data_IF_212948026228
#
_entry.id   IF_212948026228
#
_cell.length_a   1.000
_cell.length_b   1.000
_cell.length_c   1.000
_cell.angle_alpha   90.00
_cell.angle_beta   90.00
_cell.angle_gamma   90.00
#
_symmetry.space_group_name_H-M   'P 1'
#
loop_
_entity.id
_entity.type
_entity.pdbx_description
1 polymer ?
#
# COMPACT_ATOMS: atom_id res chain seq x y z
N UNK A 1 16.82 -19.45 13.39
CA UNK A 1 15.81 -18.72 13.45
C UNK A 1 14.72 -19.12 12.17
N UNK A 2 13.61 -19.44 12.52
CA UNK A 2 12.52 -20.68 11.26
C UNK A 2 11.97 -19.05 10.49
N UNK A 3 12.49 -19.64 9.25
CA UNK A 3 11.80 -18.20 8.09
C UNK A 3 10.32 -18.64 8.10
N UNK A 4 9.46 -17.89 9.41
CA UNK A 4 7.80 -17.97 8.88
C UNK A 4 7.23 -17.66 7.28
N UNK A 5 6.88 -18.45 6.71
CA UNK A 5 5.86 -18.40 5.52
C UNK A 5 4.57 -17.60 5.66
N UNK A 6 4.38 -16.09 5.08
CA UNK A 6 3.45 -15.27 5.40
C UNK A 6 2.38 -15.48 4.58
N UNK A 7 2.13 -16.49 3.56
CA UNK A 7 0.98 -16.65 2.85
C UNK A 7 -0.03 -17.44 3.80
N UNK A 8 0.65 -18.36 5.13
CA UNK A 8 0.03 -19.36 5.54
C UNK A 8 -0.99 -18.33 6.66
N UNK A 9 -0.69 -17.20 6.64
CA UNK A 9 -1.74 -15.69 7.38
C UNK A 9 -2.11 -15.14 6.38
N UNK A 10 -2.48 -14.97 5.45
CA UNK A 10 -3.20 -14.33 4.43
C UNK A 10 -4.47 -15.68 4.58
N UNK A 11 -5.78 -14.92 4.63
CA UNK A 11 -6.94 -15.93 4.43
C UNK A 11 -7.26 -15.41 3.34
N UNK A 12 -7.74 -16.74 2.05
CA UNK A 12 -8.30 -16.83 1.12
C UNK A 12 -10.10 -16.81 1.42
N UNK A 13 -10.89 -15.59 1.28
CA UNK A 13 -12.73 -15.95 1.23
C UNK A 13 -12.92 -16.06 -0.50
N UNK A 14 -13.40 -17.02 -0.66
CA UNK A 14 -14.00 -17.40 -1.87
C UNK A 14 -15.36 -16.56 -2.09
N UNK A 15 -15.84 -15.58 -3.49
CA UNK A 15 -17.06 -15.71 -3.82
C UNK A 15 -17.85 -14.53 -2.49
N UNK A 16 -16.37 -13.57 -2.55
CA UNK A 16 -16.06 -12.15 -1.56
C UNK A 16 -15.35 -11.25 -2.65
N UNK A 17 -15.95 -9.85 -2.57
CA UNK A 17 -17.60 -9.33 -2.04
C UNK A 17 -18.35 -9.74 -2.83
N UNK A 18 -18.22 -10.76 -3.99
CA UNK A 18 -19.26 -11.16 -4.95
C UNK A 18 -19.00 -12.53 -5.56
N UNK A 19 -20.12 -13.45 -6.18
CA UNK A 19 -19.67 -14.86 -6.46
C UNK A 19 -18.26 -14.48 -7.59
N UNK A 20 -17.39 -15.45 -7.63
CA UNK A 20 -16.44 -15.61 -8.47
C UNK A 20 -15.00 -14.51 -8.01
N UNK A 21 -15.65 -13.84 -6.92
CA UNK A 21 -13.98 -12.84 -6.67
C UNK A 21 -13.20 -13.91 -5.55
N UNK A 22 -11.95 -14.19 -5.54
CA UNK A 22 -11.33 -14.84 -4.40
C UNK A 22 -10.98 -13.47 -3.56
N UNK A 23 -11.49 -13.37 -2.50
CA UNK A 23 -10.63 -12.10 -2.01
C UNK A 23 -9.47 -12.37 -0.73
N UNK A 24 -8.30 -11.98 -0.95
CA UNK A 24 -7.48 -12.17 -0.17
C UNK A 24 -7.30 -11.35 1.43
N UNK A 25 -7.60 -11.80 2.22
CA UNK A 25 -8.19 -11.13 3.89
C UNK A 25 -6.58 -10.61 4.35
N UNK A 26 -5.84 -10.00 4.44
CA UNK A 26 -4.64 -9.87 5.19
C UNK A 26 -4.88 -9.64 6.38
N UNK A 27 -5.98 -9.32 7.40
CA UNK A 27 -5.97 -8.86 8.52
C UNK A 27 -5.72 -9.91 9.74
N UNK A 28 -5.88 -11.18 9.09
CA UNK A 28 -4.72 -12.55 9.85
C UNK A 28 -3.70 -12.19 10.01
N UNK A 29 -2.58 -11.64 9.01
CA UNK A 29 -1.45 -11.62 8.94
C UNK A 29 -1.28 -10.18 9.76
N UNK A 30 -2.11 -9.19 9.79
CA UNK A 30 -1.81 -7.91 10.48
C UNK A 30 -1.83 -8.32 12.01
N UNK A 31 -2.74 -8.75 12.39
CA UNK A 31 -2.61 -9.22 13.76
C UNK A 31 -2.19 -10.01 14.72
N UNK A 32 -1.18 -10.54 13.32
CA UNK A 32 -0.44 -11.51 14.22
C UNK A 32 1.46 -10.86 14.29
N UNK A 33 1.30 -10.70 15.45
CA UNK A 33 2.90 -9.71 15.79
C UNK A 33 3.95 -9.76 14.98
N UNK A 34 4.32 -11.30 15.19
CA UNK A 34 5.10 -12.06 13.90
C UNK A 34 4.97 -12.01 12.91
N UNK A 35 3.88 -12.11 12.19
CA UNK A 35 3.88 -12.08 11.02
C UNK A 35 3.49 -10.84 10.12
N UNK A 36 3.12 -9.73 10.99
CA UNK A 36 3.79 -8.13 10.87
C UNK A 36 4.80 -7.64 11.03
N UNK A 37 5.92 -8.03 12.12
CA UNK A 37 7.12 -7.62 11.76
C UNK A 37 7.98 -8.14 10.85
N UNK A 38 7.49 -9.52 10.75
CA UNK A 38 8.54 -9.79 9.64
C UNK A 38 8.37 -9.28 8.34
N UNK A 39 6.92 -9.31 8.19
CA UNK A 39 6.49 -8.86 6.40
C UNK A 39 6.81 -6.66 6.50
N UNK A 40 7.13 -6.28 7.64
CA UNK A 40 7.68 -4.86 7.50
C UNK A 40 9.48 -5.19 7.18
N UNK A 41 9.90 -5.72 7.93
CA UNK A 41 11.25 -6.51 7.95
C UNK A 41 11.20 -6.51 6.19
N UNK A 42 10.94 -7.42 6.07
CA UNK A 42 11.09 -7.98 4.53
C UNK A 42 10.97 -7.11 3.62
N UNK A 43 9.28 -5.69 3.62
CA UNK A 43 9.56 -4.67 2.90
C UNK A 43 10.86 -3.73 2.86
N UNK A 44 11.03 -3.49 3.80
CA UNK A 44 12.18 -3.17 4.37
C UNK A 44 13.45 -3.22 4.08
N UNK A 45 14.15 -4.40 3.82
CA UNK A 45 14.96 -5.60 3.02
C UNK A 45 15.00 -4.95 1.61
N UNK A 46 14.24 -5.44 1.21
CA UNK A 46 13.77 -4.95 -0.23
C UNK A 46 13.96 -3.62 -0.97
N UNK A 47 13.49 -3.17 -0.15
CA UNK A 47 13.86 -1.31 -0.55
C UNK A 47 15.22 -1.19 -0.31
N UNK A 48 16.04 -1.85 0.04
CA UNK A 48 17.27 -1.57 0.65
C UNK A 48 18.07 -1.12 -0.72
N UNK A 49 17.32 -1.77 -2.11
CA UNK A 49 18.11 -1.66 -3.21
C UNK A 49 17.57 -0.76 -4.61
N UNK A 50 16.49 0.46 -3.56
CA UNK A 50 15.20 1.19 -4.46
C UNK A 50 16.28 2.40 -3.87
N UNK A 51 16.28 3.53 -4.84
CA UNK A 51 17.02 5.10 -4.10
C UNK A 51 15.11 5.75 -3.96
N UNK A 52 14.97 5.77 -3.10
CA UNK A 52 14.13 7.13 -2.77
C UNK A 52 13.87 7.54 -1.37
N UNK A 53 13.66 8.77 -1.13
CA UNK A 53 13.47 9.54 -0.49
C UNK A 53 11.94 9.81 0.52
N UNK A 54 10.95 9.62 0.04
CA UNK A 54 9.78 9.58 0.69
C UNK A 54 8.86 8.72 0.24
N UNK A 55 8.15 7.94 0.94
CA UNK A 55 6.89 6.69 0.52
C UNK A 55 5.73 6.81 0.92
N UNK A 56 4.96 6.59 -0.02
CA UNK A 56 3.76 6.68 -0.68
C UNK A 56 2.70 5.56 -0.37
N UNK A 57 1.35 5.64 -0.29
CA UNK A 57 0.58 4.59 -0.03
C UNK A 57 -0.76 4.73 -0.60
N UNK A 58 -0.99 3.77 -0.93
CA UNK A 58 -3.04 3.98 -1.31
C UNK A 58 -4.09 3.14 -0.51
N UNK A 59 -4.42 4.72 0.32
CA UNK A 59 -6.16 3.90 0.87
C UNK A 59 -6.67 3.04 0.51
N UNK A 60 -6.64 1.79 1.36
CA UNK A 60 -6.40 2.37 2.96
C UNK A 60 -5.64 1.26 3.29
N UNK A 61 -5.34 0.11 2.98
CA UNK A 61 -4.77 -0.89 3.37
C UNK A 61 -3.53 -0.78 3.14
N UNK A 62 -2.68 -0.22 2.33
CA UNK A 62 -1.30 0.47 1.98
C UNK A 62 -0.72 1.13 3.33
N UNK A 63 -1.98 1.57 3.76
CA UNK A 63 -1.10 2.50 4.84
C UNK A 63 -0.63 2.18 6.06
N UNK A 64 -0.96 0.86 6.42
CA UNK A 64 -0.69 0.28 7.41
C UNK A 64 0.79 -0.25 7.30
N UNK A 65 0.77 -0.85 6.13
CA UNK A 65 2.46 -1.21 6.40
C UNK A 65 3.65 0.27 5.79
N UNK A 66 2.84 1.07 4.98
CA UNK A 66 3.76 2.51 4.59
C UNK A 66 4.27 3.19 5.92
N UNK A 67 3.07 3.08 6.87
CA UNK A 67 3.06 3.74 8.14
C UNK A 67 4.56 3.53 9.18
N UNK A 68 4.20 1.99 9.11
CA UNK A 68 5.37 1.37 9.57
C UNK A 68 6.61 1.65 9.23
N UNK A 69 6.89 1.26 7.79
CA UNK A 69 8.46 1.25 7.26
C UNK A 69 8.76 2.72 7.32
N UNK A 70 7.90 4.02 7.07
CA UNK A 70 7.92 5.46 7.19
C UNK A 70 8.39 5.55 8.23
N UNK A 71 7.54 4.85 9.88
CA UNK A 71 8.12 5.23 10.85
C UNK A 71 10.11 4.68 11.48
N UNK A 72 10.03 3.60 10.91
CA UNK A 72 11.23 2.60 10.89
C UNK A 72 12.34 3.52 10.49
N UNK A 73 12.19 4.11 9.12
CA UNK A 73 13.32 4.14 7.87
C UNK A 73 13.06 5.92 8.03
N UNK A 74 12.11 6.45 8.82
CA UNK A 74 12.23 8.00 9.32
C UNK A 74 12.34 9.12 8.05
N UNK A 75 11.56 8.41 6.73
CA UNK A 75 10.89 8.77 5.61
C UNK A 75 9.77 9.74 5.93
N UNK A 76 9.75 10.83 4.96
CA UNK A 76 7.91 10.73 4.91
C UNK A 76 7.17 10.12 4.46
N UNK A 77 5.98 9.88 4.78
CA UNK A 77 4.85 9.36 4.43
C UNK A 77 3.92 10.15 3.92
N UNK A 78 3.15 9.96 2.74
CA UNK A 78 2.48 10.54 1.69
C UNK A 78 1.19 9.84 0.83
N UNK A 79 0.13 10.62 1.79
CA UNK A 79 -1.31 9.06 1.37
C UNK A 79 -1.46 10.05 0.20
N UNK A 80 -1.68 8.85 -0.96
CA UNK A 80 -2.83 8.78 -1.70
C UNK A 80 -4.15 8.18 -1.69
N UNK A 81 -4.80 9.03 -2.11
CA UNK A 81 -6.22 8.74 -1.54
C UNK A 81 -7.45 9.22 -2.48
N UNK A 82 -8.54 8.37 -2.57
CA UNK A 82 -9.97 8.25 -3.27
C UNK A 82 -10.44 10.04 -3.56
N UNK A 83 -11.15 10.19 -4.33
CA UNK A 83 -11.63 11.62 -4.66
C UNK A 83 -11.94 12.25 -3.60
N UNK A 84 -11.76 13.48 -3.30
CA UNK A 84 -12.35 14.62 -2.22
C UNK A 84 -12.53 13.92 -0.39
N UNK A 85 -10.84 13.54 -0.51
CA UNK A 85 -10.43 12.74 1.05
C UNK A 85 -9.70 13.40 1.49
N UNK A 86 -8.88 14.33 0.29
CA UNK A 86 -7.24 15.16 0.80
C UNK A 86 -8.35 16.73 0.79
N UNK A 87 -7.87 17.61 2.19
CA UNK A 87 -8.76 19.06 2.40
C UNK A 87 -8.26 19.89 1.58
N UNK A 88 -6.62 19.85 0.68
CA UNK A 88 -6.17 21.22 0.35
C UNK A 88 -5.65 20.79 -0.74
N UNK A 89 -5.28 21.92 -1.81
CA UNK A 89 -5.54 21.16 -3.36
C UNK A 89 -3.80 20.02 -3.45
N UNK A 90 -5.13 19.41 -4.52
CA UNK A 90 -4.77 18.18 -4.81
C UNK A 90 -4.01 17.93 -6.79
N UNK A 91 -3.28 17.26 -6.64
CA UNK A 91 -3.22 16.58 -8.15
C UNK A 91 -4.07 15.66 -8.19
N UNK A 92 -4.60 14.96 -9.45
CA UNK A 92 -5.59 13.59 -9.73
C UNK A 92 -5.18 13.07 -10.70
N UNK A 93 -5.39 11.78 -10.86
CA UNK A 93 -5.35 11.01 -11.99
C UNK A 93 -6.62 10.33 -12.10
N UNK A 94 -6.96 9.98 -13.09
CA UNK A 94 -8.63 9.02 -13.44
C UNK A 94 -7.61 8.04 -14.00
N UNK A 95 -8.21 6.54 -13.71
CA UNK A 95 -7.80 5.44 -14.28
C UNK A 95 -8.92 4.60 -14.23
N UNK A 96 -8.60 3.91 -15.11
CA UNK A 96 -10.03 2.85 -15.53
C UNK A 96 -9.67 0.96 -14.72
N UNK A 97 -10.65 0.60 -13.77
CA UNK A 97 -11.03 -0.44 -12.71
C UNK A 97 -11.37 -1.38 -14.15
N UNK A 98 -11.53 -2.59 -13.58
CA UNK A 98 -12.07 -3.74 -14.37
C UNK A 98 -13.85 -3.18 -14.87
N UNK A 99 -14.31 -2.97 -13.53
CA UNK A 99 -15.55 -2.42 -13.50
C UNK A 99 -15.86 -0.89 -13.06
N UNK A 100 -15.72 0.56 -13.93
CA UNK A 100 -15.55 1.67 -13.91
C UNK A 100 -14.33 2.37 -14.20
N UNK A 101 -14.78 3.37 -13.60
CA UNK A 101 -13.32 4.34 -13.28
C UNK A 101 -13.17 4.66 -11.48
N UNK A 102 -12.16 5.24 -11.53
CA UNK A 102 -11.73 5.86 -10.46
C UNK A 102 -10.81 6.83 -10.09
N UNK A 103 -10.99 7.70 -8.76
CA UNK A 103 -9.77 8.99 -9.19
C UNK A 103 -8.66 8.73 -7.81
N UNK A 104 -7.66 8.89 -8.42
CA UNK A 104 -6.60 8.57 -7.00
C UNK A 104 -5.75 10.29 -6.81
N UNK A 105 -5.68 10.85 -5.75
CA UNK A 105 -5.68 12.07 -5.26
C UNK A 105 -4.03 11.95 -4.47
N UNK A 106 -3.15 13.18 -4.83
CA UNK A 106 -2.42 13.44 -3.65
C UNK A 106 -2.28 14.72 -3.41
N UNK A 107 -1.77 15.57 -2.26
CA UNK A 107 -1.57 17.15 -2.12
C UNK A 107 -0.57 17.36 -2.93
N UNK A 108 -0.73 18.86 -3.71
CA UNK A 108 0.40 19.30 -4.94
C UNK A 108 1.31 19.62 -3.73
N UNK A 109 1.66 19.49 -2.44
CA UNK A 109 2.75 20.31 -1.67
C UNK A 109 3.70 19.14 -1.22
N UNK A 110 2.62 17.66 -1.26
CA UNK A 110 3.75 16.70 -0.54
C UNK A 110 4.76 16.31 -1.60
N UNK A 111 4.60 16.31 -3.01
CA UNK A 111 5.73 15.79 -3.81
C UNK A 111 6.45 16.73 -4.91
N UNK A 112 7.60 16.63 -4.63
CA UNK A 112 8.56 17.86 -5.90
C UNK A 112 9.05 16.97 -6.55
N UNK A 113 9.50 17.76 -7.79
CA UNK A 113 9.73 17.07 -9.04
C UNK A 113 11.09 16.20 -9.11
N UNK A 114 11.66 16.41 -8.14
CA UNK A 114 13.70 15.79 -7.93
C UNK A 114 12.95 14.46 -6.91
N UNK A 115 11.91 14.31 -6.68
CA UNK A 115 11.70 13.58 -5.43
C UNK A 115 11.33 11.96 -6.10
N UNK A 116 11.83 10.82 -5.54
CA UNK A 116 11.83 9.99 -5.77
C UNK A 116 11.17 8.97 -5.01
N UNK A 117 9.74 8.37 -4.96
CA UNK A 117 9.08 7.99 -4.30
C UNK A 117 8.64 6.48 -4.15
N UNK A 118 8.77 5.61 -3.03
CA UNK A 118 8.09 4.57 -3.21
C UNK A 118 7.12 4.09 -2.92
N UNK A 119 6.24 3.22 -3.87
CA UNK A 119 5.02 3.23 -3.48
C UNK A 119 4.55 1.96 -2.59
N UNK A 120 3.83 1.86 -1.65
CA UNK A 120 3.92 0.63 -0.85
C UNK A 120 2.14 -0.01 -0.87
N UNK A 121 2.37 -1.11 -1.28
CA UNK A 121 0.77 -1.61 -1.28
C UNK A 121 0.63 -2.84 -0.46
N UNK A 122 -0.70 -3.45 -0.42
CA UNK A 122 -0.83 -5.22 0.11
C UNK A 122 -1.11 -6.01 -1.35
N UNK A 123 -1.51 -5.23 -2.08
CA UNK A 123 -2.24 -6.02 -3.36
C UNK A 123 -1.53 -5.40 -4.80
N UNK A 124 -0.94 -5.66 -5.41
CA UNK A 124 -1.22 -5.31 -6.84
C UNK A 124 -2.25 -6.07 -7.93
N UNK A 125 -3.33 -6.16 -8.29
CA UNK A 125 -4.12 -6.94 -9.07
C UNK A 125 -3.92 -6.62 -11.00
N UNK A 126 -4.15 -5.52 -11.20
CA UNK A 126 -3.42 -4.88 -12.31
C UNK A 126 -2.77 -3.87 -12.53
N UNK A 127 -2.30 -3.17 -11.61
CA UNK A 127 -0.85 -2.33 -11.81
C UNK A 127 -1.45 -0.61 -11.97
N UNK A 128 -3.02 -0.93 -12.12
CA UNK A 128 -3.95 0.38 -13.00
C UNK A 128 -3.83 1.42 -11.82
N UNK A 129 -4.26 1.15 -10.01
CA UNK A 129 -3.84 2.25 -9.48
C UNK A 129 -2.72 2.46 -9.00
N UNK A 130 -1.66 1.31 -9.27
CA UNK A 130 -0.28 2.08 -8.77
C UNK A 130 0.23 2.65 -9.84
#
# INVERSE_FOLDING_TARGET
MTIMNLKDFIRSIPDYPKKGILFRDITTLIKDENAFSQTIDQIIERSKKIKFNKIAAIESRGFVFASAVSYILKKPFIMLRKKNKLPAEVHSVDFELEYGTATIEVHKDSINKDDNVLIIDDLIATGGTA
#
